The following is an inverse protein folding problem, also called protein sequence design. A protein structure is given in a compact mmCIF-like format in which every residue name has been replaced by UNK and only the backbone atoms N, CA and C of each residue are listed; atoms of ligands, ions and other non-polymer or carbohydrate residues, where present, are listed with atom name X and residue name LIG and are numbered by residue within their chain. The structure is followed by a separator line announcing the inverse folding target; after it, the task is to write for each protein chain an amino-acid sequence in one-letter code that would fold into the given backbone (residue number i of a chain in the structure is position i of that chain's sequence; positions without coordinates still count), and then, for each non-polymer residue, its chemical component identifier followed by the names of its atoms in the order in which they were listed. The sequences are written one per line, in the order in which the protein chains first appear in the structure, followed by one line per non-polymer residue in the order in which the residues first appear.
data_IF_339735468197
#
_entry.id   IF_339735468197
#
_cell.length_a   1.000
_cell.length_b   1.000
_cell.length_c   1.000
_cell.angle_alpha   90.00
_cell.angle_beta   90.00
_cell.angle_gamma   90.00
#
_symmetry.space_group_name_H-M   'P 1'
#
loop_
_entity.id
_entity.type
_entity.pdbx_description
1 polymer ?
#
# COMPACT_ATOMS: atom_id res chain seq x y z
N UNK A 1 0.42 1.00 -15.07
CA UNK A 1 0.89 0.35 -14.32
C UNK A 1 -0.53 -0.22 -13.48
N UNK A 2 -0.72 -1.68 -13.69
CA UNK A 2 -2.00 -2.43 -12.98
C UNK A 2 -0.97 -3.45 -11.17
N UNK A 3 -1.91 -2.71 -10.77
CA UNK A 3 -1.27 -3.55 -9.35
C UNK A 3 -2.44 -4.45 -8.27
N UNK A 4 -2.48 -5.04 -7.42
CA UNK A 4 -3.40 -5.12 -6.25
C UNK A 4 -3.07 -4.44 -5.38
N UNK A 5 -4.56 -3.76 -4.59
CA UNK A 5 -4.50 -2.89 -3.52
C UNK A 5 -5.96 -3.03 -2.57
N UNK A 6 -6.46 -1.83 -2.05
CA UNK A 6 -7.69 -2.05 -0.95
C UNK A 6 -7.86 -0.46 -0.79
N UNK A 7 -9.22 -0.03 -0.15
CA UNK A 7 -9.35 0.40 0.75
C UNK A 7 -10.10 0.41 1.32
N UNK A 8 -9.46 0.43 2.78
CA UNK A 8 -9.84 0.18 4.13
C UNK A 8 -10.44 1.39 4.60
N UNK A 9 -11.48 0.68 5.66
CA UNK A 9 -12.59 1.98 6.29
C UNK A 9 -11.94 1.69 7.70
N UNK A 10 -11.63 2.36 8.06
CA UNK A 10 -11.42 2.72 9.44
C UNK A 10 -12.37 3.67 10.20
N UNK A 11 -12.70 3.63 11.76
CA UNK A 11 -13.98 4.66 12.16
C UNK A 11 -13.70 5.68 12.05
N UNK A 12 -12.48 6.46 11.77
CA UNK A 12 -12.53 7.87 11.60
C UNK A 12 -11.74 8.40 10.13
N UNK A 13 -11.39 7.13 9.59
CA UNK A 13 -11.15 7.70 8.36
C UNK A 13 -10.68 6.47 7.18
N UNK A 14 -10.44 6.76 5.92
CA UNK A 14 -10.30 5.66 5.18
C UNK A 14 -8.67 5.61 4.27
N UNK A 15 -7.89 4.70 4.74
CA UNK A 15 -6.58 4.57 3.97
C UNK A 15 -6.62 3.46 3.19
N UNK A 16 -5.62 3.78 2.09
CA UNK A 16 -5.25 2.65 0.54
C UNK A 16 -4.31 2.01 0.54
N UNK A 17 -4.35 0.89 0.26
CA UNK A 17 -3.35 0.40 0.14
C UNK A 17 -3.06 -0.32 -0.73
N UNK A 18 -1.63 -0.50 -1.63
CA UNK A 18 -1.21 -1.33 -2.24
C UNK A 18 -0.34 -2.38 -1.80
N UNK A 19 -0.14 -3.61 -2.74
CA UNK A 19 0.44 -4.57 -2.65
C UNK A 19 1.17 -4.45 -3.57
N UNK A 20 2.73 -5.24 -3.26
CA UNK A 20 4.19 -4.82 -3.43
C UNK A 20 4.85 -6.28 -2.83
N UNK A 21 6.31 -6.44 -3.48
CA UNK A 21 6.78 -7.46 -3.22
C UNK A 21 7.93 -6.56 -2.31
N UNK A 22 8.85 -7.41 -1.49
CA UNK A 22 10.12 -7.00 -0.37
C UNK A 22 11.10 -6.34 -1.38
N UNK A 23 11.06 -6.57 -2.42
CA UNK A 23 12.58 -6.36 -3.16
C UNK A 23 12.36 -4.74 -3.31
N UNK A 24 10.99 -4.04 -3.32
CA UNK A 24 10.79 -2.97 -3.01
C UNK A 24 11.99 -2.15 -2.32
N UNK A 25 11.90 -2.63 -0.37
CA UNK A 25 12.95 -2.28 0.25
C UNK A 25 14.56 -2.48 -0.28
N UNK A 26 14.79 -2.93 -1.45
CA UNK A 26 16.12 -2.95 -1.95
C UNK A 26 16.63 -1.67 -3.28
N UNK A 27 15.21 -1.35 -3.40
CA UNK A 27 15.25 -0.43 -4.35
C UNK A 27 16.11 0.67 -4.00
N UNK A 28 16.75 1.77 -4.89
CA UNK A 28 16.98 2.82 -4.82
C UNK A 28 15.81 3.92 -4.57
N UNK A 29 16.33 4.85 -3.52
CA UNK A 29 15.77 5.93 -2.93
C UNK A 29 15.18 6.59 -4.06
N UNK A 30 15.42 6.91 -5.38
CA UNK A 30 14.61 7.76 -6.62
C UNK A 30 14.15 6.15 -6.88
N UNK A 31 13.80 5.76 -7.34
CA UNK A 31 12.96 4.44 -7.60
C UNK A 31 11.69 4.10 -6.68
N UNK A 32 12.08 3.80 -5.59
CA UNK A 32 11.19 3.92 -4.51
C UNK A 32 10.31 5.39 -4.43
N UNK A 33 10.29 6.16 -4.12
CA UNK A 33 9.80 7.45 -4.69
C UNK A 33 9.31 7.67 -6.00
N UNK A 34 9.50 7.09 -6.94
CA UNK A 34 9.00 6.82 -7.73
C UNK A 34 7.62 5.90 -7.50
N UNK A 35 8.11 5.05 -7.61
CA UNK A 35 6.61 3.72 -7.34
C UNK A 35 6.02 3.86 -6.35
N UNK A 36 5.98 4.84 -5.13
CA UNK A 36 5.04 5.26 -4.18
C UNK A 36 4.47 6.12 -4.79
N UNK A 37 4.79 7.32 -5.67
CA UNK A 37 4.16 8.13 -6.22
C UNK A 37 3.37 7.54 -7.44
N UNK A 38 3.50 6.57 -8.10
CA UNK A 38 2.62 5.66 -8.94
C UNK A 38 1.48 4.91 -8.71
N UNK A 39 1.68 4.72 -7.13
CA UNK A 39 0.46 3.82 -6.41
C UNK A 39 -0.25 4.83 -5.59
N UNK A 40 0.18 5.94 -5.43
CA UNK A 40 -0.54 7.42 -4.78
C UNK A 40 -1.83 7.80 -6.26
N UNK A 41 -0.95 7.70 -6.96
CA UNK A 41 -2.00 8.33 -8.24
C UNK A 41 -2.88 7.57 -8.35
N UNK A 42 -3.35 6.42 -8.11
CA UNK A 42 -4.53 5.61 -8.14
C UNK A 42 -5.60 6.27 -6.91
N UNK A 43 -4.87 6.71 -5.95
CA UNK A 43 -5.84 6.80 -4.61
C UNK A 43 -5.74 8.55 -4.43
N UNK A 44 -6.52 9.68 -5.56
CA UNK A 44 -6.24 10.58 -4.79
C UNK A 44 -6.93 11.20 -3.70
N UNK A 45 -6.32 12.28 -2.92
CA UNK A 45 -6.17 12.97 -1.98
C UNK A 45 -7.06 11.68 -0.37
N UNK A 46 -6.32 10.20 -0.78
CA UNK A 46 -6.75 9.31 0.38
C UNK A 46 -4.95 9.13 0.90
N UNK A 47 -5.40 8.79 2.14
CA UNK A 47 -3.68 8.41 2.60
C UNK A 47 -3.48 7.14 2.45
N UNK A 48 -2.11 6.69 1.99
CA UNK A 48 -1.35 5.53 1.59
C UNK A 48 -0.35 4.94 2.57
N UNK A 49 -0.88 3.39 2.71
CA UNK A 49 0.52 2.87 3.00
C UNK A 49 0.62 1.73 2.03
N UNK A 50 2.04 0.55 1.89
CA UNK A 50 2.39 -0.29 1.21
C UNK A 50 1.58 -1.70 2.21
N UNK A 51 1.89 -2.55 1.55
CA UNK A 51 1.47 -4.08 1.83
C UNK A 51 2.61 -4.54 1.29
N UNK A 52 3.39 -4.85 1.47
CA UNK A 52 4.96 -5.60 1.00
C UNK A 52 4.55 -7.33 1.76
N UNK A 53 4.29 -7.88 0.39
CA UNK A 53 4.68 -9.28 0.72
C UNK A 53 6.04 -9.81 0.52
N UNK A 54 6.28 -10.12 1.94
CA UNK A 54 7.67 -10.97 2.15
C UNK A 54 7.98 -12.45 1.65
N UNK A 55 6.70 -13.22 1.33
CA UNK A 55 6.84 -14.57 1.11
C UNK A 55 6.62 -15.76 1.82
N UNK A 56 5.90 -16.56 2.12
CA UNK A 56 5.77 -17.50 3.01
C UNK A 56 5.14 -17.14 3.76
N UNK A 57 3.41 -16.54 3.66
CA UNK A 57 2.42 -16.05 3.58
C UNK A 57 2.58 -14.42 4.76
N UNK A 58 3.75 -14.12 4.81
CA UNK A 58 4.24 -12.75 5.73
C UNK A 58 4.21 -12.34 4.86
N UNK A 59 3.40 -10.85 5.39
CA UNK A 59 3.72 -9.24 5.19
C UNK A 59 4.08 -8.21 6.14
N UNK A 60 4.11 -7.54 5.43
CA UNK A 60 4.17 -5.93 6.20
C UNK A 60 4.16 -4.55 5.61
N UNK A 61 3.53 -4.14 6.61
CA UNK A 61 2.89 -2.69 6.24
C UNK A 61 4.29 -1.57 6.02
N UNK A 62 4.29 -0.69 5.28
CA UNK A 62 5.20 0.30 4.92
C UNK A 62 4.53 1.58 4.11
N UNK A 63 5.08 2.53 5.25
CA UNK A 63 4.81 3.65 4.77
C UNK A 63 4.59 5.04 6.10
N UNK A 64 4.20 5.99 6.03
CA UNK A 64 3.75 7.10 6.94
C UNK A 64 3.70 6.27 8.06
N UNK A 65 4.73 6.24 9.79
CA UNK A 65 4.60 5.22 10.80
C UNK A 65 3.10 5.57 11.71
N UNK A 66 2.31 6.72 11.59
CA UNK A 66 0.86 6.75 11.96
C UNK A 66 0.01 5.58 11.41
N UNK A 67 0.02 5.67 9.86
CA UNK A 67 -1.06 4.81 9.21
C UNK A 67 -0.44 3.51 9.17
N UNK A 68 0.54 3.08 9.70
CA UNK A 68 0.96 1.81 9.39
C UNK A 68 0.69 1.15 11.32
N UNK A 69 0.85 1.72 12.36
CA UNK A 69 0.50 1.49 13.57
C UNK A 69 -1.35 1.58 13.32
N UNK A 70 -2.07 2.10 12.66
CA UNK A 70 -3.51 2.00 12.43
C UNK A 70 -3.52 0.71 11.69
N UNK A 71 -3.06 0.04 10.46
CA UNK A 71 -3.28 -0.67 9.79
C UNK A 71 -2.70 -1.95 10.75
N UNK A 72 -1.99 -1.89 11.12
CA UNK A 72 -1.39 -3.65 12.18
C UNK A 72 -2.50 -3.67 12.68
N UNK A 73 -3.49 -3.15 13.55
CA UNK A 73 -4.61 -3.75 13.93
C UNK A 73 -5.44 -4.25 13.13
N UNK A 74 -5.22 -3.82 11.98
CA UNK A 74 -6.59 -4.44 10.80
C UNK A 74 -6.28 -6.14 10.22
N UNK A 75 -7.00 -6.79 10.94
CA UNK A 75 -6.78 -8.67 10.43
C UNK A 75 -6.46 -8.63 8.98
N UNK A 76 -5.64 -8.73 7.95
CA UNK A 76 -5.67 -8.87 6.65
C UNK A 76 -6.60 -9.50 5.82
N UNK A 77 -7.20 -10.72 6.56
CA UNK A 77 -8.17 -11.64 6.09
C UNK A 77 -9.46 -10.51 5.95
N UNK A 78 -9.72 -9.67 6.73
CA UNK A 78 -10.71 -8.38 6.70
C UNK A 78 -10.48 -7.51 5.40
N UNK A 79 -9.56 -7.37 4.84
CA UNK A 79 -8.95 -6.32 3.57
C UNK A 79 -9.63 -7.45 2.42
N UNK A 80 -10.03 -6.39 1.98
CA UNK A 80 -11.13 -6.75 0.36
C UNK A 80 -9.94 -6.29 -0.70
N UNK A 81 -8.84 -7.45 -0.96
CA UNK A 81 -8.36 -6.55 -2.19
C UNK A 81 -8.95 -6.61 -3.96
N UNK A 82 -8.39 -5.82 -4.42
CA UNK A 82 -8.75 -5.52 -6.21
C UNK A 82 -7.74 -4.84 -6.73
N UNK A 83 -7.87 -5.17 -7.68
CA UNK A 83 -7.04 -4.69 -8.94
C UNK A 83 -7.50 -3.22 -9.44
N UNK A 84 -6.23 -2.26 -9.20
CA UNK A 84 -6.27 -0.44 -9.42
C UNK A 84 -5.42 -0.37 -10.99
N UNK A 85 -5.01 0.43 -10.77
CA UNK A 85 -4.33 1.25 -12.41
C UNK A 85 -3.99 2.36 -12.12
N UNK A 86 -2.52 2.47 -11.93
CA UNK A 86 -1.11 3.87 -11.52
C UNK A 86 -2.53 5.09 -12.73
N UNK A 87 -2.45 6.13 -12.46
CA UNK A 87 -2.77 6.57 -13.66
C UNK A 87 -1.29 7.27 -14.45
N UNK A 88 -0.79 7.26 -15.50
CA UNK A 88 0.21 7.66 -16.35
C UNK A 88 -0.12 8.93 -16.09
N UNK A 89 0.40 9.96 -15.98
CA UNK A 89 0.47 11.14 -16.65
C UNK A 89 1.75 11.65 -17.99
#
# INVERSE_FOLDING_TARGET
MKFNGALVQLEDMVIAVAVDSADFLSLPQEEKMAKMRAYQSAFPKTPFVMLLDMGAGESEFFGRPDLVAKMREVPLNYITFKVYETKED
#
